data_IF_468017091597
#
_entry.id   IF_468017091597
#
_cell.length_a   1.000
_cell.length_b   1.000
_cell.length_c   1.000
_cell.angle_alpha   90.00
_cell.angle_beta   90.00
_cell.angle_gamma   90.00
#
_symmetry.space_group_name_H-M   'P 1'
#
loop_
_entity.id
_entity.type
_entity.pdbx_description
1 polymer ?
#
# COMPACT_ATOMS: atom_id res chain seq x y z
N UNK A 1 -12.06 -57.64 81.91
CA UNK A 1 -11.64 -55.58 81.97
C UNK A 1 -11.13 -55.43 80.35
N UNK A 2 -11.81 -55.09 79.91
CA UNK A 2 -11.78 -54.75 78.26
C UNK A 2 -11.99 -52.70 78.23
N UNK A 3 -10.41 -52.37 77.87
CA UNK A 3 -10.64 -50.74 77.49
C UNK A 3 -10.81 -50.57 76.25
N UNK A 4 -12.19 -49.66 75.96
CA UNK A 4 -12.19 -48.84 74.79
C UNK A 4 -11.40 -47.97 74.38
N UNK A 5 -10.76 -48.04 73.66
CA UNK A 5 -10.15 -46.73 72.85
C UNK A 5 -11.24 -46.01 71.83
N UNK A 6 -11.10 -44.82 71.78
CA UNK A 6 -11.89 -44.33 70.84
C UNK A 6 -11.32 -43.34 70.24
N UNK A 7 -11.23 -44.11 68.70
CA UNK A 7 -10.36 -43.21 67.50
C UNK A 7 -10.85 -42.03 67.19
N UNK A 8 -10.46 -41.13 67.51
CA UNK A 8 -11.44 -39.32 66.93
C UNK A 8 -10.21 -39.17 65.58
N UNK A 9 -11.77 -39.39 64.15
CA UNK A 9 -11.30 -39.06 63.10
C UNK A 9 -11.34 -37.73 62.97
N UNK A 10 -9.89 -36.63 62.94
CA UNK A 10 -10.12 -35.46 62.05
C UNK A 10 -10.53 -35.19 60.95
N UNK A 11 -11.44 -34.67 60.03
CA UNK A 11 -11.85 -34.64 58.58
C UNK A 11 -10.78 -32.92 58.55
N UNK A 12 -10.16 -32.96 57.39
CA UNK A 12 -9.25 -31.91 57.08
C UNK A 12 -10.23 -31.18 56.43
N UNK A 13 -10.94 -30.24 56.47
CA UNK A 13 -11.68 -29.61 55.12
C UNK A 13 -10.00 -29.10 53.83
N UNK A 14 -10.21 -29.33 52.67
CA UNK A 14 -9.93 -29.16 51.52
C UNK A 14 -10.16 -27.78 51.19
N UNK A 15 -9.85 -26.48 51.20
CA UNK A 15 -10.67 -25.64 50.26
C UNK A 15 -10.01 -25.78 49.10
N UNK A 16 -11.34 -26.00 48.09
CA UNK A 16 -11.42 -25.93 46.71
C UNK A 16 -11.33 -24.06 46.45
N UNK A 17 -10.26 -24.53 45.86
CA UNK A 17 -9.34 -23.42 44.78
C UNK A 17 -10.57 -23.43 43.67
N UNK A 18 -11.34 -22.38 43.38
CA UNK A 18 -12.45 -21.88 42.47
C UNK A 18 -11.28 -21.45 41.52
N UNK A 19 -10.60 -22.26 40.21
CA UNK A 19 -10.38 -21.81 38.94
C UNK A 19 -11.20 -20.87 38.30
N UNK A 20 -11.13 -19.82 38.67
CA UNK A 20 -11.75 -18.25 37.27
C UNK A 20 -11.41 -19.00 35.99
N UNK A 21 -12.01 -19.55 35.51
CA UNK A 21 -12.36 -19.48 33.76
C UNK A 21 -12.20 -18.01 33.46
N UNK A 22 -11.30 -17.98 32.82
CA UNK A 22 -11.20 -16.54 32.53
C UNK A 22 -11.90 -16.76 30.52
N UNK A 23 -13.04 -16.49 30.25
CA UNK A 23 -13.47 -16.69 29.26
C UNK A 23 -12.70 -15.45 28.29
N UNK A 24 -12.35 -15.80 27.26
CA UNK A 24 -11.75 -15.08 26.15
C UNK A 24 -12.65 -14.02 25.76
N UNK A 25 -12.33 -13.31 25.91
CA UNK A 25 -13.36 -11.69 25.64
C UNK A 25 -13.18 -11.70 24.31
N UNK A 26 -14.67 -12.00 23.82
CA UNK A 26 -14.69 -11.41 22.52
C UNK A 26 -14.46 -9.87 22.24
N UNK A 27 -13.69 -9.95 21.45
CA UNK A 27 -12.94 -8.20 20.88
C UNK A 27 -14.51 -7.56 20.83
N UNK A 28 -14.05 -6.60 21.49
CA UNK A 28 -15.57 -5.31 21.43
C UNK A 28 -15.28 -5.02 19.85
N UNK A 29 -16.23 -5.48 19.08
CA UNK A 29 -16.59 -4.78 17.79
C UNK A 29 -16.82 -3.54 18.01
N UNK A 30 -15.21 -2.75 17.61
CA UNK A 30 -15.78 -1.23 17.65
C UNK A 30 -16.29 -0.54 17.14
N UNK A 31 -17.76 -0.17 17.79
CA UNK A 31 -19.09 0.15 17.36
C UNK A 31 -18.28 1.76 16.45
N UNK A 32 -18.19 1.46 15.04
CA UNK A 32 -18.08 2.46 14.29
C UNK A 32 -19.07 3.90 14.15
N UNK A 33 -18.84 4.83 13.85
CA UNK A 33 -19.64 6.10 14.09
C UNK A 33 -20.54 6.25 12.76
N UNK A 34 -21.65 6.56 12.54
CA UNK A 34 -22.65 6.97 11.79
C UNK A 34 -22.03 7.42 10.51
N UNK A 35 -21.10 8.51 10.69
CA UNK A 35 -20.36 9.34 9.79
C UNK A 35 -18.96 8.31 8.96
N UNK A 36 -18.57 7.67 9.83
CA UNK A 36 -17.29 6.74 9.27
C UNK A 36 -18.32 5.86 8.22
N UNK A 37 -18.83 5.00 9.15
CA UNK A 37 -19.92 4.09 7.99
C UNK A 37 -20.40 4.69 7.03
N UNK A 38 -20.93 5.99 6.76
CA UNK A 38 -21.45 6.83 5.79
C UNK A 38 -20.46 7.35 4.32
N UNK A 39 -19.02 7.13 4.76
CA UNK A 39 -18.24 7.75 4.26
C UNK A 39 -16.86 6.28 3.60
N UNK A 40 -17.44 5.12 4.55
CA UNK A 40 -16.15 4.51 3.88
C UNK A 40 -16.93 3.31 3.67
N UNK A 41 -18.46 2.62 4.17
CA UNK A 41 -19.19 1.52 3.85
C UNK A 41 -20.67 2.04 2.96
N UNK A 42 -20.97 2.94 2.02
CA UNK A 42 -22.46 3.80 2.59
C UNK A 42 -23.39 2.36 1.58
N UNK A 43 -22.58 1.34 1.07
CA UNK A 43 -23.26 0.36 0.59
C UNK A 43 -23.48 -0.53 1.20
N UNK A 44 -22.70 -0.88 2.79
CA UNK A 44 -22.60 -2.09 3.73
C UNK A 44 -21.72 -2.92 3.21
N UNK A 45 -20.66 -2.57 2.34
CA UNK A 45 -19.56 -3.07 1.72
C UNK A 45 -18.16 -1.95 1.45
N UNK A 46 -17.05 -2.46 1.82
CA UNK A 46 -16.07 -1.77 1.35
C UNK A 46 -15.57 -2.30 -0.09
N UNK A 47 -15.73 -0.76 -0.95
CA UNK A 47 -14.93 -1.10 -2.49
C UNK A 47 -13.55 -0.15 -2.15
N UNK A 48 -12.90 -1.47 -2.92
CA UNK A 48 -11.56 -0.61 -2.84
C UNK A 48 -10.99 -0.82 -3.96
N UNK A 49 -10.41 0.33 -4.20
CA UNK A 49 -9.39 0.42 -5.89
C UNK A 49 -7.86 0.03 -5.83
N UNK A 50 -7.94 -1.13 -6.16
CA UNK A 50 -6.26 -2.16 -6.25
C UNK A 50 -5.34 -2.13 -7.54
N UNK A 51 -4.29 -0.82 -7.41
CA UNK A 51 -3.68 -0.88 -8.66
C UNK A 51 -2.99 -2.03 -8.77
N UNK A 52 -2.94 -2.92 -9.37
CA UNK A 52 -1.82 -3.89 -9.65
C UNK A 52 -0.49 -3.61 -10.82
N UNK A 53 -0.39 -2.56 -11.38
CA UNK A 53 0.48 -2.31 -11.99
C UNK A 53 1.67 -1.73 -11.01
N UNK A 54 1.39 -1.04 -10.02
CA UNK A 54 2.59 -1.47 -8.97
C UNK A 54 2.77 -2.32 -8.12
N UNK A 55 3.73 -3.47 -8.61
CA UNK A 55 4.03 -4.62 -8.51
C UNK A 55 4.79 -4.64 -7.26
N UNK A 56 5.26 -3.64 -6.33
CA UNK A 56 5.87 -3.70 -5.31
C UNK A 56 4.60 -3.96 -4.25
N UNK A 57 3.57 -2.80 -4.47
CA UNK A 57 2.60 -2.98 -3.76
C UNK A 57 1.31 -4.17 -3.82
N UNK A 58 1.10 -4.66 -4.95
CA UNK A 58 0.01 -6.00 -5.30
C UNK A 58 0.93 -6.91 -6.35
N UNK A 59 0.47 -8.13 -6.06
CA UNK A 59 0.95 -8.86 -6.97
C UNK A 59 -0.29 -9.60 -7.70
N UNK A 60 -0.17 -10.20 -8.81
CA UNK A 60 -1.82 -10.52 -9.11
C UNK A 60 -1.23 -11.90 -9.77
N UNK A 61 -1.77 -12.58 -9.25
CA UNK A 61 -1.38 -14.56 -9.83
C UNK A 61 -1.64 -14.53 -11.40
N UNK A 62 -1.00 -15.57 -11.92
CA UNK A 62 -2.20 -16.14 -13.15
C UNK A 62 -3.41 -16.38 -13.47
N UNK A 63 -3.86 -16.74 -11.98
CA UNK A 63 -5.51 -16.63 -12.22
C UNK A 63 -6.35 -15.66 -11.81
N UNK A 64 -5.42 -14.89 -11.66
CA UNK A 64 -5.96 -13.25 -11.24
C UNK A 64 -6.19 -12.81 -10.05
N UNK A 65 -6.19 -13.95 -8.63
CA UNK A 65 -5.54 -13.72 -7.53
C UNK A 65 -4.83 -12.59 -7.22
N UNK A 66 -5.17 -11.33 -6.51
CA UNK A 66 -4.50 -10.53 -5.81
C UNK A 66 -4.01 -10.63 -4.52
N UNK A 67 -2.57 -10.56 -4.34
CA UNK A 67 -2.21 -9.99 -2.93
C UNK A 67 -1.46 -8.85 -2.94
N UNK A 68 -0.67 -8.91 -1.81
CA UNK A 68 0.51 -8.00 -1.35
C UNK A 68 -0.49 -6.97 -0.26
N UNK A 69 0.41 -6.10 0.28
CA UNK A 69 0.08 -5.14 1.17
C UNK A 69 -0.56 -4.31 1.13
N UNK A 70 -1.22 -4.10 -0.33
CA UNK A 70 -2.66 -2.91 -0.10
C UNK A 70 -3.77 -4.08 0.04
N UNK A 71 -3.92 -5.08 -0.20
CA UNK A 71 -4.85 -6.34 -0.30
C UNK A 71 -5.15 -6.65 1.07
N UNK A 72 -4.01 -6.44 1.97
CA UNK A 72 -3.97 -7.10 2.90
C UNK A 72 -4.23 -5.93 4.08
N UNK A 73 -4.05 -4.81 3.90
CA UNK A 73 -4.76 -3.66 4.53
C UNK A 73 -5.88 -3.49 4.16
N UNK A 74 -6.63 -3.62 2.95
CA UNK A 74 -8.03 -3.62 2.75
C UNK A 74 -8.82 -4.68 3.82
N UNK A 75 -8.12 -5.98 3.54
CA UNK A 75 -9.03 -7.01 4.38
C UNK A 75 -9.03 -6.63 6.13
N UNK A 76 -8.15 -6.30 6.57
CA UNK A 76 -7.66 -5.88 7.66
C UNK A 76 -8.84 -4.62 8.52
N UNK A 77 -8.89 -3.63 7.30
CA UNK A 77 -9.74 -2.26 7.53
C UNK A 77 -11.16 -3.06 7.26
N UNK A 78 -11.84 -3.93 6.57
CA UNK A 78 -12.77 -4.59 6.46
C UNK A 78 -13.18 -5.38 7.18
N UNK A 79 -12.37 -5.98 7.90
CA UNK A 79 -12.55 -7.07 9.18
C UNK A 79 -12.98 -6.26 10.36
N UNK A 80 -12.34 -4.57 10.77
CA UNK A 80 -12.61 -3.89 11.26
C UNK A 80 -13.98 -3.31 11.24
N UNK A 81 -14.08 -2.89 10.16
CA UNK A 81 -15.33 -2.17 9.63
C UNK A 81 -16.77 -3.24 10.41
N UNK A 82 -16.20 -4.68 10.03
CA UNK A 82 -17.47 -6.12 10.03
C UNK A 82 -17.83 -5.91 9.04
N UNK A 83 -17.48 -5.18 7.82
CA UNK A 83 -18.16 -5.65 6.33
C UNK A 83 -16.94 -6.17 5.14
N UNK A 84 -17.96 -6.90 4.45
CA UNK A 84 -17.61 -7.71 3.03
C UNK A 84 -16.48 -6.69 2.60
N UNK A 85 -15.83 -7.18 1.87
CA UNK A 85 -14.33 -6.64 1.28
C UNK A 85 -14.74 -6.62 -0.78
N UNK A 86 -14.95 -5.68 -1.41
CA UNK A 86 -15.00 -5.61 -2.48
C UNK A 86 -13.56 -5.42 -3.25
N UNK A 87 -12.56 -5.85 -4.11
CA UNK A 87 -11.29 -5.32 -4.68
C UNK A 87 -11.74 -5.29 -5.93
N UNK A 88 -11.29 -4.00 -6.60
CA UNK A 88 -11.77 -3.84 -7.80
C UNK A 88 -10.38 -3.70 -8.67
N UNK A 89 -9.58 -4.42 -9.70
CA UNK A 89 -8.54 -4.23 -10.23
C UNK A 89 -8.45 -3.68 -10.74
N UNK A 90 -7.21 -2.69 -11.05
CA UNK A 90 -6.61 -1.60 -11.85
C UNK A 90 -5.05 -1.72 -12.23
N UNK A 91 -4.95 -1.60 -13.45
CA UNK A 91 -3.85 -1.75 -14.79
C UNK A 91 -2.49 -0.37 -14.19
N UNK A 92 -3.24 0.59 -13.33
CA UNK A 92 -2.58 2.04 -13.54
C UNK A 92 -3.46 2.68 -12.53
N UNK A 93 -2.17 3.48 -12.02
CA UNK A 93 -2.79 4.25 -10.82
C UNK A 93 -3.71 5.60 -11.09
N UNK A 94 -3.77 6.01 -12.37
CA UNK A 94 -4.12 7.18 -12.91
C UNK A 94 -6.21 6.37 -12.49
N UNK A 95 -6.39 5.51 -13.38
CA UNK A 95 -7.71 4.67 -13.56
C UNK A 95 -8.06 4.62 -11.85
N UNK A 96 -7.74 3.64 -11.16
CA UNK A 96 -7.53 3.94 -9.87
C UNK A 96 -8.42 5.02 -8.75
N UNK A 97 -7.12 6.10 -9.02
CA UNK A 97 -7.76 7.15 -8.97
C UNK A 97 -8.74 7.97 -9.28
N UNK A 98 -8.92 7.91 -10.70
CA UNK A 98 -10.14 8.39 -11.10
C UNK A 98 -11.77 7.65 -10.28
N UNK A 99 -11.27 6.20 -9.74
CA UNK A 99 -12.53 5.56 -9.49
C UNK A 99 -12.78 5.82 -7.90
N UNK A 100 -11.63 6.19 -7.62
CA UNK A 100 -12.63 7.08 -6.06
C UNK A 100 -12.52 8.00 -6.30
N UNK A 101 -11.72 9.07 -6.75
CA UNK A 101 -12.38 10.18 -6.99
C UNK A 101 -14.03 11.02 -7.47
N UNK A 102 -14.21 10.14 -8.07
CA UNK A 102 -15.87 9.78 -8.85
C UNK A 102 -16.82 9.52 -7.80
N UNK A 103 -16.39 8.72 -6.58
CA UNK A 103 -16.89 8.00 -5.57
C UNK A 103 -17.75 6.54 -6.06
N UNK A 104 -17.04 6.18 -7.45
CA UNK A 104 -17.57 4.81 -7.25
C UNK A 104 -16.92 3.33 -6.75
N UNK A 105 -15.49 3.73 -5.92
CA UNK A 105 -14.88 3.45 -5.04
C UNK A 105 -14.55 4.12 -3.87
N UNK A 106 -14.86 3.01 -2.45
CA UNK A 106 -14.91 4.01 -1.39
C UNK A 106 -13.31 4.59 -0.65
N UNK A 107 -12.42 3.22 -0.92
CA UNK A 107 -11.02 3.49 -0.86
C UNK A 107 -10.01 3.27 -2.24
N UNK A 108 -8.72 3.89 -2.04
CA UNK A 108 -7.44 3.37 -2.89
C UNK A 108 -6.22 3.63 -2.09
N UNK A 109 -5.86 3.24 -2.62
CA UNK A 109 -3.67 3.52 -2.48
C UNK A 109 -2.55 4.35 -3.49
N UNK A 110 -2.35 5.28 -3.41
CA UNK A 110 -1.64 6.14 -3.80
C UNK A 110 -0.80 6.77 -3.59
N UNK A 111 0.03 6.95 -4.34
CA UNK A 111 1.27 8.12 -4.33
C UNK A 111 0.22 9.66 -3.68
N UNK A 112 0.71 10.27 -2.43
CA UNK A 112 1.06 11.61 -2.54
C UNK A 112 1.38 12.37 -3.46
N UNK A 113 0.72 13.21 -3.96
CA UNK A 113 0.95 13.80 -5.20
C UNK A 113 -0.12 15.44 -5.16
N UNK A 114 0.26 16.65 -5.46
CA UNK A 114 -0.51 17.49 -5.45
C UNK A 114 -1.70 17.42 -5.52
N UNK A 115 -1.97 16.89 -7.26
CA UNK A 115 -2.80 16.91 -8.01
C UNK A 115 -4.02 15.51 -7.54
N UNK A 116 -3.48 14.98 -6.20
CA UNK A 116 -4.35 14.13 -6.39
C UNK A 116 -5.05 14.73 -4.90
N UNK A 117 -3.57 15.04 -4.21
CA UNK A 117 -4.33 15.74 -2.70
C UNK A 117 -5.28 16.69 -2.70
N UNK A 118 -5.69 17.59 -4.10
CA UNK A 118 -6.76 18.59 -4.43
C UNK A 118 -7.64 17.41 -4.08
N UNK A 119 -8.41 16.19 -4.66
CA UNK A 119 -9.49 15.38 -4.78
C UNK A 119 -9.81 14.20 -3.72
N UNK A 120 -8.90 14.04 -3.38
CA UNK A 120 -9.11 12.89 -2.02
C UNK A 120 -8.34 13.42 -0.84
N UNK A 121 -8.83 12.94 -0.10
CA UNK A 121 -8.09 12.91 1.27
C UNK A 121 -7.03 11.66 1.75
N UNK A 122 -5.86 12.15 2.11
CA UNK A 122 -4.63 11.15 2.47
C UNK A 122 -4.86 10.72 3.79
N UNK A 123 -4.14 9.60 4.28
CA UNK A 123 -3.49 8.97 5.41
C UNK A 123 -2.26 9.61 5.51
N UNK A 124 -1.83 9.65 6.44
CA UNK A 124 -0.17 9.44 6.42
C UNK A 124 0.65 8.32 5.72
N UNK A 125 1.76 8.24 5.28
CA UNK A 125 2.25 7.32 4.47
C UNK A 125 2.23 6.33 5.09
N UNK A 126 1.63 4.64 4.14
CA UNK A 126 1.98 3.58 5.34
C UNK A 126 3.52 2.60 4.66
N UNK A 127 3.83 2.93 3.07
CA UNK A 127 5.44 2.56 2.81
C UNK A 127 5.89 3.73 1.72
N UNK A 128 7.21 4.06 1.71
CA UNK A 128 8.09 4.55 1.08
C UNK A 128 8.53 3.92 0.05
N UNK A 129 8.62 4.31 -1.26
CA UNK A 129 9.31 3.37 -2.65
C UNK A 129 9.90 4.41 -3.44
N UNK A 130 10.69 4.01 -4.17
CA UNK A 130 11.69 4.81 -4.93
C UNK A 130 11.40 5.07 -6.47
N UNK A 131 11.52 6.44 -6.86
CA UNK A 131 11.24 6.22 -8.68
C UNK A 131 12.71 6.22 -9.19
N UNK A 132 13.09 5.42 -10.16
CA UNK A 132 14.37 5.94 -10.81
C UNK A 132 14.34 5.42 -12.08
N UNK A 133 15.56 5.82 -13.31
CA UNK A 133 15.92 5.54 -14.53
C UNK A 133 16.11 4.11 -14.68
N UNK A 134 15.82 3.64 -15.95
CA UNK A 134 16.42 2.66 -16.56
C UNK A 134 16.74 3.42 -18.13
N UNK A 135 18.16 2.81 -18.54
CA UNK A 135 18.66 3.53 -19.58
C UNK A 135 19.23 2.15 -21.09
N UNK A 136 19.59 2.33 -22.29
CA UNK A 136 20.31 1.46 -22.28
C UNK A 136 21.52 1.38 -21.98
N UNK A 137 22.07 -0.09 -22.02
CA UNK A 137 23.84 -0.46 -21.53
C UNK A 137 24.84 0.64 -21.93
N UNK A 138 24.83 1.01 -22.58
CA UNK A 138 25.81 1.96 -23.51
C UNK A 138 25.63 3.20 -23.71
N UNK A 139 24.25 3.95 -22.98
CA UNK A 139 24.09 5.03 -23.04
C UNK A 139 24.97 6.16 -22.16
N UNK A 140 25.09 7.35 -22.86
CA UNK A 140 26.23 8.08 -22.64
C UNK A 140 25.38 8.75 -20.83
N UNK A 141 24.26 8.83 -20.34
CA UNK A 141 23.33 9.32 -19.45
C UNK A 141 23.76 8.41 -18.62
N UNK A 142 24.84 8.98 -17.36
CA UNK A 142 25.79 8.33 -16.13
C UNK A 142 24.84 8.41 -14.66
N UNK A 143 24.19 9.24 -14.85
CA UNK A 143 24.05 10.05 -13.39
C UNK A 143 22.23 10.45 -13.38
N UNK A 144 21.28 10.41 -12.66
CA UNK A 144 19.87 10.86 -12.93
C UNK A 144 20.00 12.12 -13.07
N UNK A 145 20.49 13.04 -13.04
CA UNK A 145 20.78 14.19 -13.46
C UNK A 145 21.17 14.37 -15.53
N UNK A 146 21.32 13.63 -15.66
CA UNK A 146 22.05 13.63 -16.97
C UNK A 146 20.80 13.68 -17.82
N UNK A 147 19.69 12.87 -17.37
CA UNK A 147 18.38 12.35 -17.83
C UNK A 147 17.29 13.89 -18.57
N UNK A 148 17.48 15.05 -17.59
CA UNK A 148 16.73 15.78 -18.41
C UNK A 148 17.66 16.94 -18.99
N UNK A 149 17.70 16.41 -20.45
CA UNK A 149 18.57 17.11 -21.45
C UNK A 149 17.53 17.55 -22.44
N UNK A 150 17.66 18.16 -23.31
CA UNK A 150 17.48 18.47 -24.83
C UNK A 150 17.44 16.98 -25.36
N UNK A 151 16.78 16.71 -26.46
CA UNK A 151 16.92 15.11 -27.09
C UNK A 151 16.57 14.00 -26.38
N UNK A 152 16.46 14.02 -25.17
CA UNK A 152 16.00 12.91 -23.79
C UNK A 152 14.44 12.69 -24.34
N UNK A 153 14.42 12.08 -24.72
CA UNK A 153 12.50 11.03 -24.55
C UNK A 153 12.82 10.04 -23.00
N UNK A 154 11.99 10.74 -22.43
CA UNK A 154 11.41 9.45 -20.96
C UNK A 154 9.74 8.78 -21.39
N UNK A 155 9.83 7.38 -21.21
CA UNK A 155 9.04 6.59 -20.99
C UNK A 155 8.12 6.48 -20.05
N UNK A 156 6.96 6.93 -19.78
CA UNK A 156 6.28 6.96 -17.63
C UNK A 156 5.02 6.18 -18.55
N UNK A 157 4.19 5.68 -17.07
CA UNK A 157 3.11 5.17 -17.13
C UNK A 157 1.89 6.40 -17.02
N UNK A 158 1.18 6.65 -17.84
CA UNK A 158 -0.09 7.74 -18.09
C UNK A 158 -0.39 8.03 -16.19
N UNK A 159 -0.54 8.69 -15.43
CA UNK A 159 -0.84 8.72 -14.30
C UNK A 159 -0.04 8.43 -13.56
N UNK A 160 1.04 7.73 -13.28
CA UNK A 160 1.96 7.04 -12.06
C UNK A 160 2.21 8.36 -11.23
N UNK A 161 3.01 7.84 -10.46
CA UNK A 161 3.54 8.76 -9.63
C UNK A 161 4.15 9.90 -9.92
N UNK A 162 5.46 9.08 -10.96
CA UNK A 162 6.80 9.45 -11.42
C UNK A 162 6.00 10.02 -12.81
N UNK A 163 5.08 9.99 -13.27
CA UNK A 163 4.70 10.85 -14.35
C UNK A 163 4.28 11.85 -13.45
N UNK A 164 3.56 12.01 -12.68
CA UNK A 164 3.51 13.37 -12.59
C UNK A 164 4.35 14.78 -11.72
N UNK A 165 5.26 13.51 -10.88
CA UNK A 165 6.34 14.33 -10.61
C UNK A 165 7.11 14.39 -11.81
N UNK A 166 7.50 13.84 -12.63
CA UNK A 166 8.10 14.43 -13.50
C UNK A 166 7.68 15.32 -14.80
N UNK A 167 6.41 15.10 -14.84
CA UNK A 167 5.39 16.56 -15.51
C UNK A 167 5.89 17.77 -14.90
N UNK A 168 5.95 18.04 -13.53
CA UNK A 168 6.25 19.13 -12.84
C UNK A 168 7.66 19.75 -12.51
N UNK A 169 8.64 18.66 -12.67
CA UNK A 169 10.12 18.85 -12.60
C UNK A 169 11.18 18.78 -13.63
N UNK A 170 10.60 17.98 -14.62
CA UNK A 170 11.58 18.04 -16.05
C UNK A 170 11.04 19.45 -16.95
N UNK A 171 12.66 19.97 -17.17
CA UNK A 171 12.80 21.17 -18.15
C UNK A 171 12.82 21.32 -19.23
N UNK A 172 13.71 20.04 -19.69
CA UNK A 172 14.27 20.58 -20.97
C UNK A 172 14.11 18.66 -22.02
N UNK A 173 14.00 17.38 -21.19
CA UNK A 173 13.70 16.48 -21.60
C UNK A 173 11.86 16.28 -21.97
N UNK A 174 11.79 15.52 -23.07
CA UNK A 174 10.17 15.01 -22.95
C UNK A 174 9.90 13.81 -22.57
N UNK A 175 8.35 13.92 -21.98
CA UNK A 175 7.91 12.34 -21.13
C UNK A 175 6.93 12.40 -22.58
N UNK A 176 7.17 10.88 -22.98
CA UNK A 176 6.28 10.07 -23.71
C UNK A 176 5.81 8.97 -22.94
N UNK A 177 4.22 8.88 -22.63
CA UNK A 177 3.26 8.29 -22.32
C UNK A 177 2.90 7.34 -22.65
N UNK A 178 2.91 6.04 -22.20
CA UNK A 178 2.01 4.90 -22.14
C UNK A 178 0.56 4.63 -21.29
N UNK A 179 -0.02 3.31 -21.65
CA UNK A 179 -1.28 3.54 -20.90
C UNK A 179 -1.18 2.82 -19.39
N UNK A 180 -0.27 2.57 -19.53
CA UNK A 180 0.35 1.56 -18.30
C UNK A 180 2.15 1.45 -17.72
N UNK A 181 2.39 1.46 -16.72
CA UNK A 181 3.93 0.95 -16.35
C UNK A 181 4.62 0.41 -16.96
N UNK A 182 4.17 -0.70 -17.13
CA UNK A 182 4.34 -2.16 -18.25
C UNK A 182 4.44 -1.48 -20.01
N UNK A 183 3.36 -1.07 -19.91
CA UNK A 183 3.32 -1.23 -21.83
C UNK A 183 4.95 0.46 -21.87
N UNK A 184 4.38 1.49 -20.47
CA UNK A 184 5.64 2.16 -20.90
C UNK A 184 7.40 1.46 -20.57
N UNK A 185 7.41 0.45 -19.93
CA UNK A 185 8.52 0.15 -20.24
C UNK A 185 8.69 -0.73 -21.34
N UNK A 186 7.39 -1.63 -21.99
CA UNK A 186 8.00 -2.19 -23.39
C UNK A 186 8.09 -0.72 -24.53
N UNK A 187 7.53 0.52 -24.69
CA UNK A 187 7.50 1.65 -25.83
C UNK A 187 8.67 1.95 -25.40
N UNK A 188 9.13 1.58 -24.17
CA UNK A 188 11.20 2.31 -24.14
C UNK A 188 11.70 1.48 -24.86
N UNK A 189 11.68 0.21 -25.46
CA UNK A 189 12.20 -1.40 -26.02
C UNK A 189 11.80 -0.81 -27.34
N UNK A 190 10.67 -0.94 -27.96
CA UNK A 190 10.12 -0.58 -29.23
C UNK A 190 10.52 0.38 -29.77
N UNK A 191 10.25 1.78 -29.37
CA UNK A 191 10.79 3.07 -30.11
C UNK A 191 11.97 3.73 -29.75
N UNK A 192 12.88 2.86 -28.63
CA UNK A 192 14.45 3.07 -28.68
C UNK A 192 14.62 4.43 -27.61
N UNK A 193 13.86 4.47 -27.02
CA UNK A 193 13.74 5.76 -26.22
C UNK A 193 15.22 5.62 -25.20
N UNK A 194 15.50 7.29 -24.74
CA UNK A 194 16.97 7.23 -24.77
C UNK A 194 16.64 6.71 -22.69
N UNK A 195 15.89 7.33 -22.24
CA UNK A 195 15.22 6.89 -20.63
C UNK A 195 14.22 5.83 -20.42
N UNK A 196 13.76 4.86 -19.69
CA UNK A 196 12.44 4.72 -18.82
C UNK A 196 12.73 4.88 -17.74
N UNK A 197 11.24 5.70 -17.03
CA UNK A 197 11.35 6.23 -15.85
C UNK A 197 10.17 5.06 -15.00
N UNK A 198 10.76 4.29 -13.51
CA UNK A 198 9.60 3.88 -12.84
C UNK A 198 9.87 3.80 -11.77
N UNK A 199 9.22 2.71 -10.64
CA UNK A 199 9.09 2.29 -9.24
C UNK A 199 10.66 1.50 -9.84
N UNK A 200 11.72 1.78 -8.16
CA UNK A 200 13.37 1.27 -8.47
C UNK A 200 13.72 -0.14 -8.79
N UNK A 201 12.27 -1.20 -8.29
CA UNK A 201 12.34 -2.59 -7.94
C UNK A 201 11.77 -3.01 -9.58
N UNK A 202 10.86 -2.78 -9.88
CA UNK A 202 10.29 -3.30 -11.11
C UNK A 202 11.39 -2.55 -12.20
N UNK A 203 11.74 -1.59 -11.95
CA UNK A 203 12.91 -0.56 -13.11
C UNK A 203 14.87 -1.86 -13.34
N UNK A 204 15.05 -2.03 -12.22
CA UNK A 204 15.84 -3.29 -11.74
C UNK A 204 15.49 -4.30 -12.23
N UNK A 205 14.67 -5.11 -11.73
CA UNK A 205 14.30 -6.50 -12.93
C UNK A 205 14.13 -6.65 -14.16
N UNK A 206 13.67 -5.21 -14.88
CA UNK A 206 13.22 -5.45 -16.03
C UNK A 206 14.43 -4.64 -16.61
N UNK A 207 15.43 -4.43 -16.35
CA UNK A 207 16.30 -3.67 -16.91
C UNK A 207 17.63 -4.89 -16.98
N UNK A 208 17.69 -5.86 -15.78
CA UNK A 208 18.26 -7.02 -15.86
C UNK A 208 17.50 -7.98 -16.97
N UNK A 209 16.46 -8.04 -17.02
CA UNK A 209 16.39 -8.90 -17.64
C UNK A 209 16.39 -9.06 -19.64
N UNK A 210 16.68 -7.71 -19.92
CA UNK A 210 16.77 -7.21 -20.79
C UNK A 210 18.40 -6.24 -21.71
N UNK A 211 19.28 -6.77 -20.64
CA UNK A 211 20.43 -6.10 -20.89
C UNK A 211 20.48 -4.35 -20.75
N UNK A 212 19.60 -3.77 -19.74
CA UNK A 212 19.63 -2.73 -19.71
C UNK A 212 19.99 -2.08 -18.75
N UNK A 213 20.28 -1.00 -18.36
CA UNK A 213 21.00 -0.40 -16.98
C UNK A 213 20.22 0.31 -16.32
N UNK A 214 20.04 -0.03 -15.03
CA UNK A 214 19.06 0.66 -14.12
C UNK A 214 19.81 1.78 -13.51
N UNK A 215 19.31 3.15 -13.57
CA UNK A 215 20.82 4.19 -12.59
C UNK A 215 20.49 4.20 -11.39
N UNK A 216 22.03 4.13 -10.72
CA UNK A 216 22.30 4.50 -9.56
C UNK A 216 21.19 5.67 -8.79
N UNK A 217 20.66 5.57 -7.34
CA UNK A 217 20.26 6.79 -6.60
C UNK A 217 18.71 6.71 -6.77
N UNK A 218 18.05 7.76 -7.17
CA UNK A 218 16.48 7.95 -7.16
C UNK A 218 16.49 9.20 -7.73
N UNK A 219 15.27 9.48 -8.76
CA UNK A 219 14.75 11.16 -9.14
C UNK A 219 13.80 11.64 -7.94
N UNK A 220 12.59 10.50 -7.11
CA UNK A 220 11.94 10.57 -6.49
C UNK A 220 11.68 9.67 -5.31
N UNK A 221 11.17 10.29 -3.93
CA UNK A 221 11.22 9.50 -2.80
C UNK A 221 9.32 9.53 -3.04
N UNK A 222 8.56 8.38 -3.09
CA UNK A 222 7.36 7.97 -3.51
C UNK A 222 6.46 7.76 -2.06
N UNK A 223 5.80 8.61 -1.39
CA UNK A 223 5.13 8.15 -0.19
C UNK A 223 3.92 7.52 -0.45
N UNK A 224 3.69 6.28 -0.26
CA UNK A 224 2.25 5.74 -0.36
C UNK A 224 1.58 5.85 0.50
N UNK A 225 -0.02 6.27 0.11
CA UNK A 225 -0.65 6.45 1.12
C UNK A 225 -1.90 5.71 1.27
N UNK A 226 -2.75 5.47 2.10
CA UNK A 226 -4.44 5.21 1.80
C UNK A 226 -5.59 6.85 1.59
N UNK A 227 -6.19 6.52 0.98
CA UNK A 227 -7.03 7.51 0.42
C UNK A 227 -8.58 7.53 0.25
N UNK A 228 -9.15 8.43 0.73
CA UNK A 228 -10.74 8.39 0.35
C UNK A 228 -11.39 9.50 -0.36
N UNK A 229 -12.54 9.86 -0.95
CA UNK A 229 -13.43 11.09 -1.81
C UNK A 229 -12.80 12.21 -0.51
N UNK A 230 -12.31 13.25 -0.93
CA UNK A 230 -12.13 14.48 -0.44
C UNK A 230 -13.43 14.80 0.92
N UNK A 231 -14.55 14.80 0.48
CA UNK A 231 -15.41 14.97 1.18
C UNK A 231 -16.42 14.15 2.58
N UNK A 232 -15.19 13.01 2.69
CA UNK A 232 -15.30 11.77 3.46
C UNK A 232 -14.54 12.12 4.75
N UNK A 233 -14.45 13.03 5.46
CA UNK A 233 -13.47 13.52 6.84
C UNK A 233 -13.66 12.76 7.46
N UNK A 234 -15.03 11.85 8.23
CA UNK A 234 -15.17 10.86 8.99
C UNK A 234 -14.32 9.48 8.97
N UNK A 235 -14.28 9.27 7.53
CA UNK A 235 -13.71 8.26 6.78
C UNK A 235 -12.23 8.58 7.02
N UNK A 236 -11.67 9.78 6.65
CA UNK A 236 -10.13 10.24 5.87
C UNK A 236 -9.71 9.87 7.53
N UNK A 237 -10.59 10.42 8.85
CA UNK A 237 -9.68 10.43 9.99
C UNK A 237 -9.66 9.44 10.31
N UNK A 238 -10.66 8.10 10.14
CA UNK A 238 -10.68 6.96 10.49
C UNK A 238 -9.41 6.19 10.25
N UNK A 239 -8.92 6.32 9.09
CA UNK A 239 -7.99 5.51 8.09
C UNK A 239 -6.66 5.80 8.25
N UNK A 240 -6.92 7.38 8.64
CA UNK A 240 -5.53 8.10 9.55
C UNK A 240 -5.13 7.09 10.60
N UNK A 241 -5.71 6.90 11.35
CA UNK A 241 -5.97 5.96 12.82
C UNK A 241 -5.50 4.57 12.41
N UNK A 242 -6.13 3.63 11.52
CA UNK A 242 -5.77 2.75 11.28
C UNK A 242 -4.70 2.71 10.69
N UNK A 243 -3.96 3.15 9.43
CA UNK A 243 -3.08 3.16 9.02
C UNK A 243 -1.58 3.13 10.23
N UNK A 244 -1.65 4.14 11.13
CA UNK A 244 -0.71 4.35 12.37
C UNK A 244 -0.73 3.35 12.91
N UNK A 245 -1.83 2.80 13.46
CA UNK A 245 -1.80 1.74 14.17
C UNK A 245 -1.35 0.53 13.50
N UNK A 246 -1.44 0.13 12.21
CA UNK A 246 -0.61 -0.83 10.97
C UNK A 246 0.18 -0.56 11.00
N UNK A 247 1.45 0.71 11.18
CA UNK A 247 2.66 0.98 11.27
C UNK A 247 3.30 0.44 12.75
N UNK A 248 2.48 0.86 13.83
CA UNK A 248 2.63 0.68 15.02
C UNK A 248 3.26 -0.65 15.30
N UNK A 249 1.99 -1.03 14.77
CA UNK A 249 1.48 -2.87 15.50
C UNK A 249 3.06 -4.33 14.21
N UNK A 250 3.21 -3.01 13.34
CA UNK A 250 4.22 -3.99 12.57
C UNK A 250 3.59 -5.21 11.73
N UNK A 251 2.50 -4.84 11.23
CA UNK A 251 1.49 -5.48 10.03
C UNK A 251 2.08 -4.59 8.42
N UNK A 252 2.02 -3.47 8.80
CA UNK A 252 2.69 -3.24 7.42
C UNK A 252 4.53 -4.00 7.16
N UNK A 253 5.25 -3.61 8.03
CA UNK A 253 6.26 -4.72 8.06
C UNK A 253 6.24 -6.43 7.79
N UNK A 254 5.58 -7.00 8.01
CA UNK A 254 5.05 -8.17 8.12
C UNK A 254 4.37 -8.24 6.38
N UNK A 255 3.90 -7.60 6.27
CA UNK A 255 3.38 -7.83 4.79
C UNK A 255 4.04 -7.03 3.73
N UNK A 256 4.93 -6.78 3.97
CA UNK A 256 6.19 -5.90 2.83
C UNK A 256 7.26 -7.15 3.00
N UNK A 257 7.11 -7.89 4.09
CA UNK A 257 8.06 -9.46 4.07
C UNK A 257 7.23 -9.95 3.54
N UNK A 258 6.12 -10.51 3.59
CA UNK A 258 5.66 -11.55 3.09
C UNK A 258 5.19 -11.95 1.22
N UNK A 259 5.43 -10.24 1.33
CA UNK A 259 5.38 -10.16 -0.58
C UNK A 259 6.46 -9.73 -1.05
N UNK A 260 7.49 -10.05 -0.19
CA UNK A 260 9.31 -9.98 -0.62
C UNK A 260 9.79 -8.82 -1.20
N UNK A 261 9.41 -7.70 -0.56
CA UNK A 261 9.50 -6.24 -0.92
C UNK A 261 10.67 -5.92 0.25
N UNK A 262 12.28 -5.88 0.02
CA UNK A 262 13.15 -5.90 0.90
C UNK A 262 13.23 -4.34 0.62
N UNK A 263 13.19 -3.85 -0.57
CA UNK A 263 13.72 -2.52 -0.61
C UNK A 263 12.64 -1.56 -0.16
N UNK A 264 11.71 -2.27 -0.06
CA UNK A 264 10.00 -1.13 0.85
C UNK A 264 10.22 -0.74 1.85
N UNK A 265 10.38 0.36 2.22
CA UNK A 265 10.28 0.83 3.47
C UNK A 265 9.30 1.23 4.24
N UNK A 266 8.79 0.79 5.45
CA UNK A 266 7.52 1.18 6.51
C UNK A 266 7.99 2.81 7.01
N UNK A 267 7.11 3.42 6.22
CA UNK A 267 6.86 4.99 6.72
C UNK A 267 7.35 5.23 7.87
N UNK A 268 7.56 6.48 8.50
CA UNK A 268 7.69 7.20 9.39
C UNK A 268 6.51 7.24 9.99
N UNK A 269 6.00 7.08 11.57
CA UNK A 269 5.08 7.58 12.26
C UNK A 269 4.63 9.47 12.16
N UNK A 270 3.49 9.39 11.58
CA UNK A 270 2.58 10.81 11.39
C UNK A 270 3.61 11.78 12.51
N UNK A 271 3.86 12.92 11.95
CA UNK A 271 4.84 13.93 12.94
C UNK A 271 5.65 13.70 14.06
N UNK A 272 6.27 12.76 12.94
CA UNK A 272 8.33 12.90 13.12
C UNK A 272 8.95 13.11 11.90
#
# INVERSE_FOLDING_TARGET
MYKSVTAAILLAAIPVLALAQTTPQKGSLVSISPDVAKDLIPTGKLRAAINYGNTVLVQRSASGELSGITVDLTRELGKRLGVPVELTPFDGAGKSFAAVKSGDLDVGFFAIEPVRAAEIAFTSPYVIIEGTYMVPEDSPLKVIADVDREGVRIAVGQGSAYDLYLTRTIKHATLVRAPTSAAAMEMFLADKLEAGAGVKQPIIAFAKAHGLRAMEGRFQVIEQAMGTAKAHAAGAAYLTAFIEEMKASGFVADALKRGNQPDAAVAPPAGK
#
